data_IF_500023413490
#
_entry.id   IF_500023413490
#
_cell.length_a   1.000
_cell.length_b   1.000
_cell.length_c   1.000
_cell.angle_alpha   90.00
_cell.angle_beta   90.00
_cell.angle_gamma   90.00
#
_symmetry.space_group_name_H-M   'P 1'
#
loop_
_entity.id
_entity.type
_entity.pdbx_description
1 polymer ?
#
# COMPACT_ATOMS: atom_id res chain seq x y z
N UNK A 1 -5.03 0.19 20.48
CA UNK A 1 -3.87 -0.29 19.76
C UNK A 1 -3.28 0.79 18.73
N UNK A 2 -2.11 0.83 18.76
CA UNK A 2 -1.26 1.66 17.94
C UNK A 2 -0.96 0.75 16.18
N UNK A 3 -1.76 1.30 15.53
CA UNK A 3 -2.25 0.82 14.35
C UNK A 3 -0.94 1.20 13.32
N UNK A 4 -0.13 1.21 12.51
CA UNK A 4 0.65 2.00 11.58
C UNK A 4 -0.23 1.64 10.10
N UNK A 5 0.09 2.62 9.47
CA UNK A 5 -0.86 3.46 8.69
C UNK A 5 -0.09 4.51 7.41
N UNK A 6 -0.79 4.31 6.37
CA UNK A 6 -0.19 5.09 5.04
C UNK A 6 -1.37 6.26 4.73
N UNK A 7 -1.23 7.17 4.57
CA UNK A 7 -2.25 8.25 4.01
C UNK A 7 -1.62 8.98 3.13
N UNK A 8 -2.37 8.88 2.14
CA UNK A 8 -2.45 9.26 0.32
C UNK A 8 -3.17 10.79 0.87
N UNK A 9 -2.39 11.55 0.48
CA UNK A 9 -2.70 12.98 0.37
C UNK A 9 -3.46 13.63 -0.96
N UNK A 10 -4.36 13.38 -1.65
CA UNK A 10 -4.66 13.28 -3.75
C UNK A 10 -4.69 14.94 -3.75
N UNK A 11 -4.92 15.48 -3.43
CA UNK A 11 -4.46 17.15 -3.56
C UNK A 11 -2.93 17.14 -3.79
N UNK A 12 -2.50 16.38 -3.16
CA UNK A 12 -0.82 17.07 -3.56
C UNK A 12 -0.05 15.82 -4.21
N UNK A 13 -0.91 14.74 -4.62
CA UNK A 13 -0.48 13.23 -5.50
C UNK A 13 -0.35 14.03 -6.95
N UNK A 14 1.27 14.62 -7.37
CA UNK A 14 1.45 14.50 -9.03
C UNK A 14 1.25 13.38 -9.86
N UNK A 15 1.14 12.40 -8.96
CA UNK A 15 1.47 10.82 -9.78
C UNK A 15 2.93 11.02 -10.40
N UNK A 16 3.88 11.39 -9.99
CA UNK A 16 5.31 11.13 -10.00
C UNK A 16 6.10 10.09 -10.20
N UNK A 17 5.54 8.73 -9.42
CA UNK A 17 6.18 7.41 -9.76
C UNK A 17 7.21 7.63 -8.39
N UNK A 18 7.50 8.52 -7.82
CA UNK A 18 9.43 8.33 -7.10
C UNK A 18 9.05 6.99 -6.25
N UNK A 19 8.02 7.20 -5.39
CA UNK A 19 6.97 6.22 -4.35
C UNK A 19 7.23 4.57 -4.75
N UNK A 20 7.17 4.44 -6.22
CA UNK A 20 7.25 3.25 -6.94
C UNK A 20 8.37 2.84 -6.74
N UNK A 21 9.87 3.99 -7.32
CA UNK A 21 10.96 3.91 -7.63
C UNK A 21 11.18 3.37 -6.29
N UNK A 22 11.03 4.42 -5.06
CA UNK A 22 11.85 4.40 -4.04
C UNK A 22 11.64 2.42 -3.36
N UNK A 23 10.03 2.21 -3.72
CA UNK A 23 9.83 0.75 -2.55
C UNK A 23 10.76 -0.43 -3.68
N UNK A 24 10.76 0.11 -4.83
CA UNK A 24 11.58 -1.61 -5.20
C UNK A 24 13.17 -0.98 -5.26
N UNK A 25 13.67 -0.01 -4.95
CA UNK A 25 15.12 -0.06 -4.63
C UNK A 25 15.31 -0.48 -3.35
N UNK A 26 14.05 0.00 -2.14
CA UNK A 26 14.53 0.02 -0.61
C UNK A 26 14.14 -2.03 -0.51
N UNK A 27 13.27 -2.66 -1.28
CA UNK A 27 13.00 -4.29 -0.90
C UNK A 27 13.77 -4.75 -1.98
N UNK A 28 14.58 -4.32 -2.81
CA UNK A 28 15.48 -4.91 -4.18
C UNK A 28 14.58 -5.42 -4.75
N UNK A 29 13.16 -4.91 -4.97
CA UNK A 29 12.33 -5.74 -6.15
C UNK A 29 12.48 -5.88 -7.79
N UNK A 30 12.27 -7.16 -8.22
CA UNK A 30 12.77 -7.29 -9.57
C UNK A 30 11.90 -6.35 -10.68
N UNK A 31 12.24 -6.37 -11.59
CA UNK A 31 10.93 -5.45 -12.39
C UNK A 31 9.81 -5.53 -12.64
N UNK A 32 9.33 -7.00 -12.43
CA UNK A 32 7.95 -6.93 -12.73
C UNK A 32 7.31 -7.31 -11.30
N UNK A 33 7.73 -7.26 -10.03
CA UNK A 33 7.64 -6.98 -8.86
C UNK A 33 7.17 -5.97 -8.07
N UNK A 34 5.79 -5.92 -7.68
CA UNK A 34 4.92 -4.71 -6.85
C UNK A 34 4.83 -4.62 -5.44
N UNK A 35 5.10 -3.68 -4.93
CA UNK A 35 4.66 -3.58 -3.42
C UNK A 35 3.38 -2.02 -3.40
N UNK A 36 3.79 -1.55 -4.32
CA UNK A 36 2.69 -0.06 -4.44
C UNK A 36 2.74 0.07 -5.90
N UNK A 37 1.93 1.01 -5.99
CA UNK A 37 1.73 1.26 -7.80
C UNK A 37 1.23 2.87 -7.73
N UNK A 38 1.06 3.79 -8.30
CA UNK A 38 0.57 5.20 -8.59
C UNK A 38 -0.75 4.90 -9.87
N UNK A 39 -2.28 5.04 -9.33
CA UNK A 39 -3.10 5.07 -10.51
C UNK A 39 -3.55 5.99 -10.39
N UNK A 40 -4.05 6.31 -11.78
CA UNK A 40 -4.87 7.32 -11.77
C UNK A 40 -6.25 7.21 -11.64
N UNK A 41 -7.02 7.89 -10.47
CA UNK A 41 -8.27 8.08 -10.38
C UNK A 41 -9.67 9.03 -11.59
N UNK A 42 -8.85 9.69 -12.46
CA UNK A 42 -9.84 10.39 -13.04
C UNK A 42 -10.66 10.00 -14.66
N UNK A 43 -11.21 10.49 -14.57
CA UNK A 43 -12.21 10.14 -15.84
C UNK A 43 -11.23 10.05 -17.33
N UNK A 44 -11.51 9.47 -18.01
CA UNK A 44 -10.61 8.92 -19.03
C UNK A 44 -10.88 10.27 -19.81
N UNK A 45 -9.31 10.71 -20.50
CA UNK A 45 -9.41 12.04 -20.81
C UNK A 45 -10.16 12.28 -22.58
N UNK A 46 -10.13 11.03 -22.74
CA UNK A 46 -10.58 10.54 -24.10
C UNK A 46 -12.30 10.73 -24.31
N UNK A 47 -12.70 10.80 -23.03
CA UNK A 47 -14.49 10.64 -23.24
C UNK A 47 -14.91 12.01 -22.31
N UNK A 48 -14.01 12.66 -21.76
CA UNK A 48 -14.13 14.19 -21.27
C UNK A 48 -13.41 15.41 -21.48
N UNK A 49 -14.12 15.89 -22.19
CA UNK A 49 -13.50 17.47 -23.15
C UNK A 49 -14.39 18.10 -21.72
N UNK A 50 -13.98 18.79 -21.07
CA UNK A 50 -14.19 19.07 -19.77
C UNK A 50 -13.82 19.84 -18.91
N UNK A 51 -13.63 21.18 -19.16
CA UNK A 51 -13.03 22.35 -17.47
C UNK A 51 -12.59 21.78 -16.16
N UNK A 52 -13.06 20.38 -15.67
CA UNK A 52 -13.15 19.91 -14.77
C UNK A 52 -12.67 18.58 -14.38
N UNK A 53 -11.74 18.15 -15.02
CA UNK A 53 -11.23 16.84 -15.05
C UNK A 53 -9.70 16.80 -14.07
N UNK A 54 -10.74 16.72 -13.44
CA UNK A 54 -9.18 16.31 -11.91
C UNK A 54 -8.27 15.63 -11.82
N UNK A 55 -6.92 15.81 -12.06
CA UNK A 55 -6.41 14.94 -12.45
C UNK A 55 -5.67 14.16 -11.01
N UNK A 56 -6.64 13.38 -10.71
CA UNK A 56 -6.09 12.71 -9.10
C UNK A 56 -5.57 11.44 -9.77
N UNK A 57 -4.32 11.35 -8.88
CA UNK A 57 -3.21 10.08 -8.55
C UNK A 57 -3.32 9.54 -7.14
N UNK A 58 -3.42 8.45 -6.90
CA UNK A 58 -3.29 7.51 -5.84
C UNK A 58 -2.55 6.47 -5.80
N UNK A 59 -1.30 6.96 -4.72
CA UNK A 59 -0.08 5.39 -4.52
C UNK A 59 -1.14 4.67 -3.59
N UNK A 60 -1.60 3.98 -4.60
CA UNK A 60 -2.04 2.42 -4.08
C UNK A 60 -1.14 1.82 -3.13
N UNK A 61 -1.12 0.97 -2.06
CA UNK A 61 -0.29 0.31 -1.56
C UNK A 61 -1.38 -1.08 -0.79
N UNK A 62 -0.91 -1.77 0.18
CA UNK A 62 -1.74 -2.28 1.07
C UNK A 62 -2.48 -2.12 2.08
N UNK A 63 -3.61 -2.08 2.16
CA UNK A 63 -4.49 -1.65 2.81
C UNK A 63 -4.42 -2.15 4.37
N UNK A 64 -3.68 -3.21 4.73
CA UNK A 64 -3.27 -3.63 6.03
C UNK A 64 -4.38 -3.89 6.78
N UNK A 65 -5.46 -4.53 5.82
CA UNK A 65 -7.04 -4.49 6.26
C UNK A 65 -7.39 -4.81 7.80
N UNK A 66 -8.69 -4.60 8.68
CA UNK A 66 -8.85 -5.51 9.72
C UNK A 66 -9.14 -6.66 9.69
N UNK A 67 -10.23 -7.43 8.74
CA UNK A 67 -10.43 -8.33 8.14
C UNK A 67 -9.87 -8.93 6.63
N UNK A 68 -8.15 -9.19 6.54
CA UNK A 68 -7.67 -9.31 5.30
C UNK A 68 -8.65 -10.54 5.04
N UNK A 69 -8.58 -10.47 3.69
CA UNK A 69 -9.04 -11.53 3.04
C UNK A 69 -8.17 -12.06 2.28
N UNK A 70 -6.76 -12.52 2.09
CA UNK A 70 -5.99 -12.33 1.73
C UNK A 70 -5.45 -14.00 2.75
N UNK A 71 -5.60 -13.16 4.20
CA UNK A 71 -5.32 -14.63 5.43
C UNK A 71 -5.96 -15.30 5.40
N UNK A 72 -7.24 -14.87 4.81
CA UNK A 72 -8.41 -16.23 4.91
C UNK A 72 -8.05 -17.17 3.70
N UNK A 73 -7.85 -16.65 2.72
CA UNK A 73 -7.81 -17.30 1.20
C UNK A 73 -6.32 -18.14 1.54
N UNK A 74 -5.30 -17.93 2.10
CA UNK A 74 -4.45 -18.74 2.41
C UNK A 74 -4.44 -19.92 2.66
N UNK A 75 -4.38 -20.80 1.96
CA UNK A 75 -4.42 -22.28 1.96
C UNK A 75 -3.40 -22.89 3.39
N UNK A 76 -2.31 -22.68 3.16
CA UNK A 76 -1.04 -23.33 4.00
C UNK A 76 -1.47 -23.35 5.37
N UNK A 77 -0.76 -24.21 6.32
CA UNK A 77 -1.36 -24.26 7.37
C UNK A 77 0.19 -24.63 7.85
N UNK A 78 0.85 -23.75 9.13
CA UNK A 78 0.28 -22.43 9.44
C UNK A 78 0.37 -21.39 8.10
N UNK A 79 -0.88 -20.45 8.29
CA UNK A 79 -0.69 -19.57 7.02
C UNK A 79 0.83 -18.75 7.07
N UNK A 80 0.74 -18.63 5.79
CA UNK A 80 2.20 -17.72 5.64
C UNK A 80 1.83 -16.59 5.34
N UNK A 81 0.74 -15.83 5.29
CA UNK A 81 0.05 -14.91 6.35
C UNK A 81 -0.42 -14.53 7.02
N UNK A 82 0.45 -13.14 7.64
CA UNK A 82 -0.43 -13.19 9.35
C UNK A 82 -0.20 -11.63 9.61
N UNK A 83 -1.05 -11.03 10.48
CA UNK A 83 -1.55 -10.20 11.29
C UNK A 83 -0.35 -9.57 12.31
N UNK A 84 0.51 -8.82 12.36
CA UNK A 84 0.58 -8.28 13.61
C UNK A 84 -0.50 -7.50 14.49
N UNK A 85 -0.55 -8.11 16.09
CA UNK A 85 -1.79 -7.36 16.25
C UNK A 85 -1.82 -5.83 16.94
N UNK A 86 -0.39 -6.10 17.11
CA UNK A 86 0.08 -4.42 17.99
C UNK A 86 0.06 -3.36 17.19
N UNK A 87 0.67 -3.96 16.14
CA UNK A 87 1.04 -2.69 15.08
C UNK A 87 0.02 -2.65 13.86
N UNK A 88 -1.08 -3.98 13.55
CA UNK A 88 -1.98 -4.26 12.58
C UNK A 88 -0.78 -4.39 11.51
N UNK A 89 -0.06 -4.58 11.19
CA UNK A 89 0.55 -5.18 9.98
C UNK A 89 0.31 -6.45 9.32
N UNK A 90 0.25 -6.31 8.31
CA UNK A 90 -0.13 -7.87 8.02
C UNK A 90 1.47 -7.91 6.46
N UNK A 91 1.92 -9.20 6.92
CA UNK A 91 3.23 -9.70 6.24
C UNK A 91 2.97 -10.77 5.36
N UNK A 92 3.49 -11.26 4.87
CA UNK A 92 3.80 -12.41 4.03
C UNK A 92 5.09 -13.30 4.46
N UNK A 93 4.96 -14.33 5.13
CA UNK A 93 6.26 -15.28 4.95
C UNK A 93 6.55 -16.13 4.37
N UNK A 94 7.64 -15.57 2.97
CA UNK A 94 8.36 -16.01 2.07
C UNK A 94 8.82 -17.77 1.81
N UNK A 95 9.26 -18.04 2.89
CA UNK A 95 9.42 -19.26 3.16
C UNK A 95 8.09 -20.02 3.26
N UNK A 96 7.39 -20.01 4.11
CA UNK A 96 6.31 -20.48 4.11
C UNK A 96 4.68 -20.50 2.86
N UNK A 97 5.33 -19.59 2.09
CA UNK A 97 4.50 -19.34 0.53
C UNK A 97 4.94 -20.21 -0.15
N UNK A 98 3.59 -20.97 -0.50
CA UNK A 98 3.78 -22.40 -1.95
C UNK A 98 3.34 -21.49 -3.41
N UNK A 99 3.42 -19.80 -3.30
CA UNK A 99 3.12 -19.70 -4.58
C UNK A 99 1.90 -19.65 -5.00
N UNK A 100 0.85 -20.17 -4.96
CA UNK A 100 -0.75 -20.20 -5.17
C UNK A 100 -1.64 -19.54 -6.27
N UNK A 101 -1.08 -18.20 -5.59
CA UNK A 101 -1.58 -16.76 -5.69
C UNK A 101 -3.29 -16.60 -5.60
N UNK A 102 -3.77 -17.14 -4.72
CA UNK A 102 -4.83 -17.44 -4.14
C UNK A 102 -5.58 -15.91 -3.19
N UNK A 103 -4.23 -15.12 -2.77
CA UNK A 103 -4.29 -14.00 -1.99
C UNK A 103 -4.51 -12.91 -3.00
N UNK A 104 -3.98 -13.26 -4.00
CA UNK A 104 -3.76 -11.91 -5.30
C UNK A 104 -5.15 -11.78 -5.53
N UNK A 105 -5.61 -13.10 -5.86
CA UNK A 105 -7.26 -12.82 -6.22
C UNK A 105 -7.93 -12.60 -5.43
N UNK A 106 -7.98 -12.85 -4.34
CA UNK A 106 -8.93 -12.49 -3.06
C UNK A 106 -8.93 -10.88 -2.49
N UNK A 107 -7.84 -10.10 -2.75
CA UNK A 107 -7.44 -8.64 -2.43
C UNK A 107 -8.11 -7.90 -3.50
N UNK A 108 -9.10 -7.22 -2.25
CA UNK A 108 -10.33 -6.30 -3.20
C UNK A 108 -9.64 -4.98 -3.95
N UNK A 109 -8.34 -4.76 -3.67
CA UNK A 109 -7.79 -3.47 -4.09
C UNK A 109 -6.78 -3.70 -4.58
N UNK A 110 -6.22 -5.01 -5.31
CA UNK A 110 -5.24 -5.61 -5.85
C UNK A 110 -3.77 -5.17 -5.93
N UNK A 111 -4.06 -4.92 -3.88
CA UNK A 111 -2.76 -4.55 -3.71
C UNK A 111 -1.54 -6.18 -3.23
N UNK A 112 -1.94 -6.68 -3.80
CA UNK A 112 -1.21 -8.10 -3.73
C UNK A 112 -0.11 -8.26 -4.96
N UNK A 113 1.16 -8.27 -4.78
CA UNK A 113 2.00 -8.90 -6.17
C UNK A 113 2.15 -10.01 -5.98
N UNK A 114 3.11 -10.35 -6.90
CA UNK A 114 3.35 -11.70 -6.84
C UNK A 114 4.95 -11.82 -7.33
N UNK A 115 6.05 -12.35 -7.23
CA UNK A 115 7.79 -12.94 -7.43
C UNK A 115 7.10 -14.04 -8.05
N UNK A 116 7.56 -13.99 -9.74
CA UNK A 116 7.77 -14.94 -10.42
C UNK A 116 8.68 -15.67 -9.79
N UNK A 117 10.19 -15.32 -10.01
CA UNK A 117 11.47 -15.98 -9.77
C UNK A 117 11.27 -16.97 -8.24
N UNK A 118 11.38 -15.98 -7.19
CA UNK A 118 11.27 -16.36 -5.91
C UNK A 118 9.34 -17.23 -5.59
N UNK A 119 8.75 -17.03 -6.28
CA UNK A 119 7.28 -17.46 -6.59
C UNK A 119 6.24 -17.50 -5.45
N UNK A 120 6.85 -16.63 -4.39
CA UNK A 120 5.84 -16.26 -3.78
C UNK A 120 4.71 -14.98 -3.86
N UNK A 121 4.02 -14.75 -3.05
CA UNK A 121 3.50 -13.21 -2.94
C UNK A 121 3.84 -12.34 -2.61
N UNK A 122 3.83 -10.93 -2.79
CA UNK A 122 4.63 -9.86 -2.05
C UNK A 122 3.92 -8.89 -1.70
N UNK A 123 4.07 -7.64 -1.07
CA UNK A 123 3.17 -6.94 -0.81
C UNK A 123 3.46 -5.85 0.45
N UNK A 124 3.22 -4.59 0.51
CA UNK A 124 3.85 -3.83 1.09
C UNK A 124 3.51 -4.32 2.30
N UNK A 125 4.74 -3.72 3.59
CA UNK A 125 4.79 -3.95 4.73
C UNK A 125 5.26 -3.25 5.53
N UNK A 126 5.01 -1.86 4.56
CA UNK A 126 5.08 -0.68 5.63
C UNK A 126 6.61 -0.30 5.88
N UNK A 127 7.56 -1.27 4.99
CA UNK A 127 9.04 -1.04 5.07
C UNK A 127 9.48 -1.63 6.63
N UNK A 128 8.96 -2.84 7.38
CA UNK A 128 9.43 -3.45 8.45
C UNK A 128 10.69 -3.89 8.63
N UNK A 129 11.82 -4.01 7.78
CA UNK A 129 12.91 -3.83 7.71
C UNK A 129 14.11 -2.75 8.19
N UNK A 130 13.52 -1.70 7.02
CA UNK A 130 13.97 0.31 7.39
C UNK A 130 13.18 0.21 8.92
N UNK A 131 11.99 0.06 9.55
CA UNK A 131 11.62 0.51 10.79
C UNK A 131 12.28 -0.32 11.29
N UNK A 132 12.94 -1.29 11.59
CA UNK A 132 13.44 -2.59 12.60
C UNK A 132 14.77 -1.56 12.73
N UNK A 133 15.68 -1.10 11.78
CA UNK A 133 16.89 -0.05 11.40
C UNK A 133 16.72 1.24 12.33
N UNK A 134 15.89 1.56 13.02
CA UNK A 134 15.32 2.62 13.59
C UNK A 134 14.99 4.15 12.82
N UNK A 135 14.53 3.38 11.45
CA UNK A 135 13.78 4.55 10.81
C UNK A 135 12.71 4.86 11.02
N UNK A 136 11.71 6.07 11.29
CA UNK A 136 10.65 6.43 11.59
C UNK A 136 9.74 6.56 10.25
N UNK A 137 10.17 6.13 9.30
CA UNK A 137 9.08 6.81 8.05
C UNK A 137 9.33 5.47 6.95
N UNK A 138 8.58 5.11 6.00
CA UNK A 138 8.66 4.33 4.87
C UNK A 138 9.34 5.08 3.81
N UNK A 139 10.20 4.21 2.83
CA UNK A 139 10.81 4.48 1.74
C UNK A 139 9.88 5.76 0.76
N UNK A 140 9.04 5.09 0.48
CA UNK A 140 7.88 5.91 -0.06
C UNK A 140 7.58 7.36 0.31
N UNK A 141 7.25 7.34 1.74
CA UNK A 141 6.67 8.90 2.35
C UNK A 141 8.36 9.60 2.52
N UNK A 142 9.48 8.84 2.81
CA UNK A 142 11.06 9.48 2.62
C UNK A 142 10.87 10.48 1.54
N UNK A 143 10.91 9.76 0.01
CA UNK A 143 11.33 10.70 -1.34
C UNK A 143 10.01 11.23 -1.63
N UNK A 144 8.87 11.34 -1.11
CA UNK A 144 7.55 11.53 -2.19
C UNK A 144 8.08 13.80 -2.23
N UNK A 145 7.95 13.99 -3.25
CA UNK A 145 8.23 15.72 -3.54
C UNK A 145 7.27 16.81 -3.00
N UNK A 146 6.11 16.09 -2.87
CA UNK A 146 5.24 16.75 -2.67
C UNK A 146 4.40 16.41 -1.21
N UNK A 147 5.19 15.73 -0.36
CA UNK A 147 4.75 15.14 1.29
C UNK A 147 2.82 14.78 0.71
N UNK A 148 2.42 14.05 -0.33
CA UNK A 148 1.40 13.66 -0.55
C UNK A 148 1.24 12.34 0.35
N UNK A 149 2.87 11.66 0.49
CA UNK A 149 2.60 10.44 1.49
C UNK A 149 2.70 10.46 3.06
N UNK A 150 2.21 10.43 3.60
CA UNK A 150 2.35 10.05 5.20
C UNK A 150 2.31 9.39 5.84
N UNK A 151 3.46 8.09 6.85
CA UNK A 151 3.31 7.47 7.70
C UNK A 151 3.34 7.60 8.99
N UNK A 152 2.91 7.05 10.27
CA UNK A 152 2.46 7.03 11.09
C UNK A 152 1.30 6.31 11.67
N UNK A 153 0.91 7.01 13.04
CA UNK A 153 -0.04 5.68 13.71
C UNK A 153 -1.80 6.11 13.01
N UNK A 154 -2.22 5.18 12.85
CA UNK A 154 -3.42 5.93 11.90
C UNK A 154 -4.32 6.37 12.55
N UNK A 155 -4.40 6.68 14.20
CA UNK A 155 -5.44 7.99 14.78
C UNK A 155 -4.84 8.94 14.63
N UNK A 156 -3.64 9.71 14.59
CA UNK A 156 -3.12 10.99 14.35
C UNK A 156 -3.54 11.05 12.57
N UNK A 157 -3.44 9.66 11.97
CA UNK A 157 -3.15 10.39 10.43
C UNK A 157 -4.48 10.49 9.99
N UNK A 158 -5.79 10.03 10.53
CA UNK A 158 -7.13 10.42 10.95
C UNK A 158 -7.47 11.65 11.00
N UNK A 159 -7.00 12.29 12.32
CA UNK A 159 -7.22 13.68 12.41
C UNK A 159 -6.46 14.76 11.38
N UNK A 160 -5.71 14.47 11.07
CA UNK A 160 -4.60 15.20 10.21
C UNK A 160 -5.84 15.15 8.98
N UNK A 161 -6.05 14.16 8.27
CA UNK A 161 -7.26 13.92 6.85
C UNK A 161 -8.56 14.70 7.02
N UNK A 162 -8.79 14.53 8.18
CA UNK A 162 -9.92 15.51 8.67
C UNK A 162 -9.59 17.02 8.46
N UNK A 163 -8.69 17.94 8.45
CA UNK A 163 -8.40 18.81 8.31
C UNK A 163 -7.97 19.27 6.97
N UNK A 164 -7.18 18.17 5.77
CA UNK A 164 -7.02 18.28 4.65
C UNK A 164 -8.16 17.90 3.89
N UNK A 165 -8.97 17.39 3.65
CA UNK A 165 -10.35 17.33 2.99
C UNK A 165 -10.00 16.23 2.04
N UNK A 166 -9.48 15.69 1.59
CA UNK A 166 -8.96 14.45 0.64
C UNK A 166 -7.97 13.36 0.66
N UNK A 167 -7.71 13.40 2.34
CA UNK A 167 -6.80 11.71 2.66
C UNK A 167 -7.20 10.64 2.58
N UNK A 168 -6.88 9.96 1.53
CA UNK A 168 -7.09 8.45 1.61
C UNK A 168 -6.37 7.80 2.97
N UNK A 169 -6.80 6.75 4.06
CA UNK A 169 -6.17 6.17 4.89
C UNK A 169 -6.14 4.52 4.85
N UNK A 170 -5.30 4.31 4.66
CA UNK A 170 -5.39 2.69 5.05
C UNK A 170 -6.10 2.05 5.56
N UNK A 171 -7.15 1.22 5.25
CA UNK A 171 -8.39 0.51 5.80
C UNK A 171 -9.82 0.89 5.81
N UNK A 172 -9.96 2.34 5.12
CA UNK A 172 -11.12 2.76 5.32
C UNK A 172 -11.95 2.63 3.56
N UNK A 173 -12.88 1.24 3.79
CA UNK A 173 -13.46 0.79 2.73
C UNK A 173 -14.36 1.73 2.08
N UNK A 174 -14.50 2.94 3.09
CA UNK A 174 -15.53 4.03 2.46
C UNK A 174 -14.96 4.91 1.46
N UNK A 175 -14.16 4.96 1.37
CA UNK A 175 -13.54 6.61 0.82
C UNK A 175 -13.28 6.29 -1.05
N UNK A 176 -13.56 5.33 -1.30
CA UNK A 176 -13.83 5.34 -2.56
C UNK A 176 -14.97 5.45 -3.39
#
# INVERSE_FOLDING_TARGET
>A
MSRLALMIDLERCTGCKSCEAACKSENALGPLERRNRVIWLGSNPETTCGENSALDFLALSCQHCERPACIRACPVNPKAISKDNETGVVTVNEDACVGCGECVTACPYGAMGYDPNGRHAVKCDLCSDRRSEGNNTTACASVCPTNAITFGLREELLKTSKKHGRGIIDNDPFLL
#
